data_IF_420385661645
#
_entry.id   IF_420385661645
#
_cell.length_a   1.000
_cell.length_b   1.000
_cell.length_c   1.000
_cell.angle_alpha   90.00
_cell.angle_beta   90.00
_cell.angle_gamma   90.00
#
_symmetry.space_group_name_H-M   'P 1'
#
loop_
_entity.id
_entity.type
_entity.pdbx_description
1 polymer ?
#
# COMPACT_ATOMS: atom_id res chain seq x y z
N UNK A 1 -1.65 14.82 5.06
CA UNK A 1 -1.83 15.84 4.14
C UNK A 1 -0.51 15.85 3.94
N UNK A 2 0.93 15.50 3.06
CA UNK A 2 1.74 15.54 2.85
C UNK A 2 1.26 17.13 1.42
N UNK A 3 1.63 18.09 2.16
CA UNK A 3 1.41 19.62 1.76
C UNK A 3 2.22 19.62 0.09
N UNK A 4 1.19 19.66 -0.78
CA UNK A 4 1.84 20.22 -1.76
C UNK A 4 2.95 21.24 -2.40
N UNK A 5 4.24 20.67 -2.88
CA UNK A 5 4.99 20.79 -2.95
C UNK A 5 6.79 20.52 -2.12
N UNK A 6 6.28 20.16 -0.98
CA UNK A 6 7.39 19.78 -0.50
C UNK A 6 8.25 18.38 -1.15
N UNK A 7 9.16 18.93 -1.64
CA UNK A 7 10.56 17.99 -1.85
C UNK A 7 10.58 16.50 -1.64
N UNK A 8 9.97 15.53 -1.55
CA UNK A 8 10.26 14.33 -0.36
C UNK A 8 11.81 13.43 -0.51
N UNK A 9 12.15 13.71 0.31
CA UNK A 9 13.75 13.13 0.64
C UNK A 9 14.07 11.49 0.16
N UNK A 10 15.30 11.37 -0.63
CA UNK A 10 15.14 9.76 -0.54
C UNK A 10 14.24 9.59 -1.83
N UNK A 11 13.95 10.20 -2.99
CA UNK A 11 13.66 9.72 -4.11
C UNK A 11 14.91 8.93 -5.26
N UNK A 12 14.20 7.72 -5.81
CA UNK A 12 14.84 7.24 -7.06
C UNK A 12 15.36 8.37 -7.91
N UNK A 13 16.40 8.55 -8.49
CA UNK A 13 16.95 9.24 -9.62
C UNK A 13 16.51 8.49 -10.65
N UNK A 14 15.83 8.85 -11.68
CA UNK A 14 15.00 8.22 -13.35
C UNK A 14 15.99 9.34 -14.32
N UNK A 15 15.68 8.36 -14.98
CA UNK A 15 15.92 9.24 -16.76
C UNK A 15 14.25 9.88 -16.88
N UNK A 16 14.31 10.35 -18.48
CA UNK A 16 13.26 10.84 -18.87
C UNK A 16 12.22 9.73 -19.45
N UNK A 17 12.78 8.06 -19.81
CA UNK A 17 11.88 7.11 -19.87
C UNK A 17 11.21 6.61 -18.23
N UNK A 18 11.51 6.81 -17.17
CA UNK A 18 11.51 6.31 -15.87
C UNK A 18 12.23 4.87 -15.71
N UNK A 19 13.71 4.70 -16.04
CA UNK A 19 14.08 4.10 -15.92
C UNK A 19 15.05 4.17 -14.67
N UNK A 20 15.53 3.63 -13.81
CA UNK A 20 16.51 3.34 -12.44
C UNK A 20 17.74 4.29 -12.78
N UNK A 21 18.54 4.94 -12.76
CA UNK A 21 19.97 4.98 -12.76
C UNK A 21 20.60 4.28 -11.53
N UNK A 22 21.63 3.53 -12.48
CA UNK A 22 22.58 2.44 -11.37
C UNK A 22 21.97 1.25 -10.96
N UNK A 23 20.27 1.19 -12.26
CA UNK A 23 19.57 -0.44 -11.94
C UNK A 23 19.46 -0.73 -13.66
N UNK A 24 20.44 -0.86 -14.80
CA UNK A 24 20.20 -1.63 -15.89
C UNK A 24 18.34 -2.46 -16.06
N UNK A 25 17.96 -2.04 -16.52
CA UNK A 25 16.49 -3.21 -17.17
C UNK A 25 15.13 -2.53 -15.77
N UNK A 26 15.47 -1.90 -15.19
CA UNK A 26 14.62 -1.31 -14.20
C UNK A 26 13.91 -0.26 -14.00
N UNK A 27 12.97 0.49 -14.12
CA UNK A 27 11.80 1.02 -13.87
C UNK A 27 10.90 1.66 -13.36
N UNK A 28 10.57 2.63 -12.93
CA UNK A 28 9.82 3.17 -11.92
C UNK A 28 8.74 4.07 -11.76
N UNK A 29 7.78 3.50 -11.98
CA UNK A 29 6.21 4.55 -11.37
C UNK A 29 5.51 4.60 -10.68
N UNK A 30 4.29 6.16 -10.41
CA UNK A 30 3.52 6.10 -9.56
C UNK A 30 3.94 6.63 -8.21
N UNK A 31 3.78 6.81 -7.42
CA UNK A 31 3.86 7.71 -6.15
C UNK A 31 5.30 7.53 -5.81
N UNK A 32 6.01 6.28 -5.93
CA UNK A 32 7.79 6.06 -5.74
C UNK A 32 8.26 7.31 -6.09
N UNK A 33 7.93 7.84 -7.83
CA UNK A 33 8.62 9.45 -8.24
C UNK A 33 8.48 10.06 -7.57
N UNK A 34 7.61 10.63 -6.14
CA UNK A 34 7.43 11.31 -5.37
C UNK A 34 6.39 12.66 -5.96
N UNK A 35 4.95 12.15 -6.74
CA UNK A 35 4.47 12.83 -7.26
C UNK A 35 2.98 12.47 -7.18
N UNK A 36 2.52 12.14 -5.71
CA UNK A 36 1.37 11.25 -4.94
C UNK A 36 0.04 11.57 -5.70
N UNK A 37 -0.59 11.16 -6.98
CA UNK A 37 -1.93 11.37 -7.51
C UNK A 37 -2.16 10.25 -8.31
N UNK A 38 -3.23 9.14 -9.11
CA UNK A 38 -3.65 8.47 -9.01
C UNK A 38 -3.31 8.61 -10.91
N UNK A 39 -3.62 10.08 -11.22
CA UNK A 39 -3.58 10.45 -12.62
C UNK A 39 -2.28 10.32 -13.27
N UNK A 40 -1.08 10.65 -12.26
CA UNK A 40 0.39 11.03 -12.94
C UNK A 40 0.84 9.25 -12.11
N UNK A 41 0.24 8.42 -11.59
CA UNK A 41 0.27 6.97 -11.43
C UNK A 41 -0.08 6.40 -12.81
N UNK A 42 -1.06 6.41 -13.16
CA UNK A 42 -1.22 5.55 -14.67
C UNK A 42 -1.16 6.31 -15.50
N UNK A 43 -0.57 7.85 -15.73
CA UNK A 43 0.24 7.92 -17.03
C UNK A 43 2.11 7.82 -17.17
N UNK A 44 2.51 7.53 -16.02
CA UNK A 44 3.66 7.17 -15.51
C UNK A 44 3.65 5.75 -16.15
N UNK A 45 2.72 4.53 -15.54
CA UNK A 45 2.94 3.24 -15.62
C UNK A 45 3.06 3.19 -17.33
N UNK A 46 1.70 4.05 -18.03
CA UNK A 46 1.76 3.81 -19.86
C UNK A 46 3.19 4.37 -19.94
N UNK A 47 3.50 5.33 -19.74
CA UNK A 47 4.81 5.98 -19.83
C UNK A 47 6.31 5.38 -20.33
N UNK A 48 6.17 4.52 -18.95
CA UNK A 48 7.52 3.68 -18.76
C UNK A 48 7.58 2.38 -19.71
N UNK A 49 6.33 2.05 -20.04
CA UNK A 49 6.12 0.44 -20.96
C UNK A 49 6.47 1.04 -22.37
N UNK A 50 5.94 2.48 -22.88
CA UNK A 50 6.08 2.70 -24.22
C UNK A 50 7.87 2.82 -24.53
N UNK A 51 8.34 3.65 -23.11
CA UNK A 51 9.73 3.65 -22.88
C UNK A 51 10.95 2.85 -23.14
N UNK A 52 10.44 1.44 -22.37
CA UNK A 52 10.96 0.00 -22.21
C UNK A 52 10.60 -0.74 -23.85
N UNK A 53 9.85 -0.16 -23.98
CA UNK A 53 8.74 -1.38 -25.33
C UNK A 53 9.95 -0.89 -26.88
N UNK A 54 10.62 0.55 -26.32
CA UNK A 54 11.05 1.06 -27.74
C UNK A 54 12.12 0.23 -27.73
N UNK A 55 13.21 0.37 -26.27
CA UNK A 55 14.14 0.05 -25.95
C UNK A 55 14.45 -2.02 -26.58
N UNK A 56 13.23 -2.49 -25.99
CA UNK A 56 12.99 -4.33 -26.06
C UNK A 56 13.39 -4.17 -27.58
N UNK A 57 12.60 -3.63 -28.23
CA UNK A 57 12.57 -3.37 -29.97
C UNK A 57 13.96 -3.26 -30.79
N UNK A 58 14.59 -1.69 -30.20
CA UNK A 58 15.60 -1.88 -30.63
C UNK A 58 16.53 -3.00 -30.49
N UNK A 59 16.58 -3.31 -29.37
CA UNK A 59 17.66 -4.50 -29.22
C UNK A 59 17.10 -6.34 -29.32
N UNK A 60 16.17 -5.77 -30.25
CA UNK A 60 15.59 -7.16 -31.14
C UNK A 60 14.77 -8.44 -29.64
N UNK A 61 14.70 -8.16 -28.96
CA UNK A 61 14.38 -8.47 -27.79
C UNK A 61 12.84 -8.54 -27.31
N UNK A 62 12.25 -7.92 -28.26
CA UNK A 62 10.83 -7.85 -27.88
C UNK A 62 9.85 -9.26 -28.27
N UNK A 63 8.88 -10.13 -27.44
CA UNK A 63 8.41 -11.53 -27.96
C UNK A 63 9.09 -12.44 -28.13
N UNK A 64 10.67 -12.31 -27.89
CA UNK A 64 11.50 -13.94 -28.26
C UNK A 64 12.27 -14.22 -26.48
N UNK A 65 12.42 -16.12 -26.80
CA UNK A 65 13.14 -16.43 -25.79
C UNK A 65 12.36 -16.82 -24.37
N UNK A 66 12.59 -17.40 -23.85
CA UNK A 66 12.11 -18.11 -22.69
C UNK A 66 11.82 -16.93 -21.28
N UNK A 67 10.93 -16.68 -20.40
CA UNK A 67 10.43 -15.87 -19.65
C UNK A 67 9.67 -14.92 -20.17
N UNK A 68 9.08 -14.00 -18.91
CA UNK A 68 8.58 -12.88 -19.40
C UNK A 68 9.39 -11.14 -20.22
N UNK A 69 8.58 -10.68 -21.01
CA UNK A 69 9.40 -9.35 -21.48
C UNK A 69 9.58 -8.29 -20.37
N UNK A 70 8.14 -8.03 -19.46
CA UNK A 70 8.38 -7.44 -18.83
C UNK A 70 7.59 -8.17 -17.28
N UNK A 71 8.29 -8.25 -16.39
CA UNK A 71 7.33 -8.31 -14.63
C UNK A 71 7.20 -6.66 -13.95
N UNK A 72 5.74 -6.62 -13.80
CA UNK A 72 5.46 -5.50 -13.05
C UNK A 72 5.12 -5.93 -12.03
N UNK A 73 5.62 -4.92 -10.55
CA UNK A 73 5.61 -5.10 -9.02
C UNK A 73 4.75 -4.34 -8.52
N UNK A 74 3.58 -4.74 -8.30
CA UNK A 74 2.23 -4.07 -7.67
C UNK A 74 1.26 -3.89 -8.60
N UNK A 75 -0.32 -4.14 -8.43
CA UNK A 75 -1.22 -3.86 -9.33
C UNK A 75 -1.70 -2.80 -8.61
N UNK A 76 -1.45 -2.12 -8.24
CA UNK A 76 -2.01 -0.60 -8.16
C UNK A 76 -2.08 0.33 -9.60
N UNK A 77 -2.67 1.37 -9.63
CA UNK A 77 -3.09 2.48 -10.51
C UNK A 77 -2.14 2.50 -11.85
N UNK A 78 -0.49 2.90 -11.41
CA UNK A 78 0.52 2.87 -11.96
C UNK A 78 0.50 1.24 -13.16
N UNK A 79 0.58 0.27 -12.08
CA UNK A 79 0.48 -1.19 -12.30
C UNK A 79 -0.49 -1.83 -13.36
N UNK A 80 -1.36 -1.13 -12.99
CA UNK A 80 -2.53 -2.04 -14.15
C UNK A 80 -2.81 -0.79 -15.28
N UNK A 81 -2.34 -0.16 -15.75
CA UNK A 81 -2.31 0.74 -16.71
C UNK A 81 -0.69 0.61 -17.36
N UNK A 82 0.26 -0.11 -16.73
CA UNK A 82 1.62 -0.75 -17.58
C UNK A 82 1.14 -1.85 -17.69
N UNK A 83 0.67 -2.55 -17.36
CA UNK A 83 0.09 -3.78 -17.59
C UNK A 83 -0.80 -4.22 -19.08
N UNK A 84 -2.31 -2.67 -18.98
CA UNK A 84 -3.00 -2.55 -20.45
C UNK A 84 -1.86 -2.33 -21.15
N UNK A 85 -1.14 -1.37 -21.16
CA UNK A 85 0.35 -0.91 -22.47
C UNK A 85 0.79 -2.10 -22.43
N UNK A 86 1.32 -2.89 -21.69
CA UNK A 86 2.18 -3.77 -22.51
C UNK A 86 1.44 -4.33 -23.35
N UNK A 87 0.60 -5.04 -22.85
CA UNK A 87 -0.63 -5.68 -23.70
C UNK A 87 -1.00 -5.07 -25.53
N UNK A 88 -0.95 -3.84 -24.89
CA UNK A 88 -0.73 -2.70 -26.23
C UNK A 88 0.25 -3.06 -27.10
N UNK A 89 1.78 -3.06 -26.38
CA UNK A 89 2.61 -2.67 -27.06
C UNK A 89 3.40 -4.56 -27.71
N UNK A 90 1.91 -5.23 -27.32
CA UNK A 90 2.36 -7.05 -27.65
C UNK A 90 3.79 -7.50 -26.84
N UNK A 91 4.02 -6.98 -25.58
CA UNK A 91 4.81 -7.87 -24.46
C UNK A 91 4.00 -8.43 -23.54
N UNK A 92 5.15 -9.24 -23.47
CA UNK A 92 4.90 -10.77 -22.67
C UNK A 92 4.93 -10.13 -21.38
N UNK A 93 3.81 -10.09 -20.46
CA UNK A 93 4.29 -9.14 -19.41
C UNK A 93 3.24 -9.59 -18.03
N UNK A 94 3.38 -10.40 -17.19
CA UNK A 94 2.52 -10.40 -15.68
C UNK A 94 2.97 -9.33 -14.62
N UNK A 95 2.09 -8.79 -13.49
CA UNK A 95 1.55 -8.40 -12.96
C UNK A 95 1.91 -9.47 -11.15
N UNK A 96 3.26 -9.35 -10.78
CA UNK A 96 3.31 -9.49 -8.77
C UNK A 96 2.24 -8.34 -8.09
N UNK A 97 1.08 -9.21 -7.72
CA UNK A 97 0.29 -7.97 -6.48
C UNK A 97 0.44 -8.62 -4.97
N UNK A 98 1.04 -8.16 -3.87
CA UNK A 98 1.22 -8.95 -2.41
C UNK A 98 -0.16 -8.90 -2.07
N UNK A 99 -1.43 -8.32 -2.36
CA UNK A 99 -2.26 -7.93 -1.72
C UNK A 99 -4.02 -8.28 -2.81
N UNK A 100 -4.64 -7.54 -3.03
CA UNK A 100 -5.20 -7.70 -4.40
C UNK A 100 -5.07 -6.60 -5.29
N UNK A 101 -5.87 -6.73 -6.17
CA UNK A 101 -5.66 -5.77 -7.48
C UNK A 101 -6.51 -4.19 -7.00
N UNK A 102 -5.80 -3.47 -7.35
CA UNK A 102 -6.56 -2.06 -6.74
C UNK A 102 -6.10 -1.50 -5.26
N UNK A 103 -5.71 -2.88 -4.27
CA UNK A 103 -5.73 -2.42 -3.24
C UNK A 103 -5.29 -0.66 -2.32
N UNK A 104 -4.41 -0.28 -3.31
CA UNK A 104 -4.63 1.55 -2.58
C UNK A 104 -5.92 1.85 -2.69
N UNK A 105 -6.35 2.03 -3.75
CA UNK A 105 -7.97 2.29 -3.96
C UNK A 105 -8.90 1.50 -3.20
N UNK A 106 -9.06 0.20 -2.88
CA UNK A 106 -10.01 -0.63 -2.28
C UNK A 106 -9.75 0.29 -0.90
N UNK A 107 -8.73 0.67 -0.09
CA UNK A 107 -8.62 0.74 1.47
C UNK A 107 -9.10 2.25 1.47
N UNK A 108 -8.91 3.33 0.15
CA UNK A 108 -9.94 4.68 0.71
C UNK A 108 -11.07 4.10 1.47
N UNK A 109 -11.73 5.48 2.51
CA UNK A 109 -13.35 5.46 2.93
C UNK A 109 -14.43 5.19 2.02
N UNK A 110 -14.84 4.64 1.61
CA UNK A 110 -16.35 4.14 1.17
C UNK A 110 -16.82 5.49 0.81
N UNK A 111 -17.36 5.32 -0.82
CA UNK A 111 -18.02 7.04 -0.78
C UNK A 111 -17.27 7.60 -1.11
N UNK A 112 -15.72 7.72 -1.25
CA UNK A 112 -14.43 8.66 -1.36
C UNK A 112 -15.08 9.16 -2.52
N UNK A 113 -14.80 10.38 -2.81
CA UNK A 113 -15.21 10.98 -4.40
C UNK A 113 -14.04 11.02 -4.90
N UNK A 114 -13.13 10.51 -5.79
CA UNK A 114 -12.21 10.87 -6.82
C UNK A 114 -12.27 11.18 -8.08
N UNK A 115 -11.21 12.33 -7.69
CA UNK A 115 -11.91 14.10 -8.83
C UNK A 115 -10.61 14.20 -9.50
N UNK A 116 -10.81 13.89 -11.19
CA UNK A 116 -10.27 14.14 -11.92
C UNK A 116 -9.64 15.92 -11.76
N UNK A 117 -8.49 16.14 -11.02
CA UNK A 117 -8.00 17.66 -10.58
C UNK A 117 -7.53 17.58 -11.80
N UNK A 118 -8.14 19.14 -12.46
CA UNK A 118 -7.24 19.47 -13.97
C UNK A 118 -6.17 20.26 -13.97
N UNK A 119 -4.59 19.04 -13.43
CA UNK A 119 -3.50 19.73 -13.85
C UNK A 119 -3.12 19.97 -14.88
N UNK A 120 -3.25 20.16 -15.99
CA UNK A 120 -3.02 20.24 -17.39
C UNK A 120 -1.74 18.75 -17.79
N UNK A 121 -2.55 17.69 -17.20
CA UNK A 121 -2.03 16.41 -17.83
C UNK A 121 -2.72 15.57 -18.66
N UNK A 122 -2.18 15.06 -19.87
CA UNK A 122 -3.40 14.52 -20.87
C UNK A 122 -4.07 13.09 -20.24
N UNK A 123 -5.05 12.76 -20.38
CA UNK A 123 -5.23 11.60 -20.50
C UNK A 123 -5.22 10.70 -21.00
N UNK A 124 -4.59 9.39 -20.47
CA UNK A 124 -4.06 8.27 -20.91
C UNK A 124 -4.88 7.07 -20.30
N UNK A 125 -5.24 5.91 -21.63
CA UNK A 125 -6.06 4.85 -21.33
C UNK A 125 -7.23 5.30 -20.72
N UNK A 126 -7.93 3.81 -21.08
CA UNK A 126 -9.43 3.70 -20.27
C UNK A 126 -9.93 4.14 -18.89
N UNK A 127 -8.52 3.95 -18.05
CA UNK A 127 -9.34 4.02 -16.82
C UNK A 127 -9.46 4.93 -16.10
N UNK A 128 -10.02 6.25 -16.76
CA UNK A 128 -10.51 7.68 -15.98
C UNK A 128 -11.92 7.30 -15.87
N UNK A 129 -12.64 7.96 -15.13
CA UNK A 129 -13.61 8.43 -14.64
C UNK A 129 -13.23 10.01 -14.22
N UNK A 130 -14.23 10.83 -14.88
CA UNK A 130 -14.32 12.53 -14.85
C UNK A 130 -14.53 12.59 -13.28
N UNK A 131 -15.68 12.42 -12.88
CA UNK A 131 -15.97 12.44 -11.17
C UNK A 131 -16.43 11.07 -11.07
N UNK A 132 -16.23 10.13 -9.94
CA UNK A 132 -16.37 9.21 -9.31
C UNK A 132 -16.47 8.75 -8.10
N UNK A 133 -17.35 7.80 -7.50
CA UNK A 133 -16.61 7.21 -6.00
C UNK A 133 -15.78 6.21 -5.95
N UNK A 134 -15.25 5.70 -5.48
CA UNK A 134 -14.13 5.15 -5.14
C UNK A 134 -15.10 3.70 -5.54
N UNK A 135 -16.22 3.50 -5.27
CA UNK A 135 -16.33 1.89 -5.48
C UNK A 135 -16.74 1.92 -7.24
N UNK A 136 -17.33 2.95 -7.95
CA UNK A 136 -17.24 3.28 -9.22
C UNK A 136 -16.22 2.73 -10.36
N UNK A 137 -15.01 4.18 -9.72
CA UNK A 137 -13.12 4.11 -10.18
C UNK A 137 -13.40 1.84 -10.06
N UNK A 138 -13.53 1.52 -8.73
CA UNK A 138 -12.95 0.78 -8.55
C UNK A 138 -13.50 -0.65 -9.59
N UNK A 139 -15.17 -0.57 -9.50
CA UNK A 139 -15.78 -1.64 -10.50
C UNK A 139 -15.53 -1.44 -11.76
N UNK A 140 -15.02 -0.16 -12.70
CA UNK A 140 -14.59 0.45 -13.96
C UNK A 140 -13.04 -0.81 -13.80
N UNK A 141 -11.94 -0.34 -13.35
CA UNK A 141 -10.79 -0.66 -13.26
C UNK A 141 -10.96 -3.03 -13.32
N UNK A 142 -11.65 -2.99 -12.19
CA UNK A 142 -11.68 -4.46 -12.38
C UNK A 142 -12.52 -5.13 -13.48
N UNK A 143 -13.39 -4.43 -14.22
CA UNK A 143 -14.00 -5.05 -15.42
C UNK A 143 -12.99 -4.91 -16.79
N UNK A 144 -12.09 -3.95 -16.49
CA UNK A 144 -11.31 -3.49 -17.61
C UNK A 144 -10.22 -4.88 -17.51
N UNK A 145 -9.11 -5.18 -15.97
CA UNK A 145 -8.65 -6.24 -15.98
C UNK A 145 -9.49 -7.75 -16.17
N UNK A 146 -10.26 -8.40 -16.14
CA UNK A 146 -11.39 -9.24 -16.14
C UNK A 146 -11.09 -9.20 -17.85
N UNK A 147 -12.25 -8.10 -18.84
CA UNK A 147 -12.07 -8.01 -19.97
C UNK A 147 -10.72 -8.24 -20.79
N UNK A 148 -9.73 -7.32 -20.46
CA UNK A 148 -8.11 -7.45 -21.08
C UNK A 148 -7.79 -8.89 -20.46
N UNK A 149 -7.74 -10.10 -19.73
CA UNK A 149 -7.37 -11.42 -19.37
C UNK A 149 -6.06 -10.66 -19.02
N UNK A 150 -5.85 -9.60 -18.11
CA UNK A 150 -4.35 -9.06 -17.86
C UNK A 150 -3.81 -10.59 -16.79
N UNK A 151 -2.57 -10.91 -17.10
CA UNK A 151 -1.97 -11.67 -15.74
C UNK A 151 -1.31 -11.01 -14.85
N UNK A 152 -2.41 -11.39 -13.89
CA UNK A 152 -2.24 -10.54 -12.54
C UNK A 152 -2.15 -11.43 -11.57
N UNK A 153 -1.33 -11.66 -10.45
CA UNK A 153 -0.76 -12.77 -9.74
C UNK A 153 -1.00 -12.06 -8.63
N UNK A 154 -1.92 -12.49 -7.70
CA UNK A 154 -2.24 -11.85 -6.44
C UNK A 154 -1.87 -12.27 -5.33
N UNK A 155 -1.54 -12.03 -4.09
CA UNK A 155 -0.89 -12.56 -2.88
C UNK A 155 0.67 -13.28 -3.21
N UNK A 156 1.21 -12.45 -3.85
CA UNK A 156 2.67 -12.42 -4.49
C UNK A 156 3.65 -11.00 -4.03
N UNK A 157 4.29 -11.17 -2.58
CA UNK A 157 4.73 -10.15 -2.25
C UNK A 157 6.33 -10.18 -3.01
N UNK A 158 6.73 -9.02 -3.48
CA UNK A 158 7.72 -9.55 -4.66
C UNK A 158 9.13 -9.03 -3.25
N UNK A 159 10.26 -9.51 -3.15
CA UNK A 159 11.48 -9.49 -2.28
C UNK A 159 12.57 -8.97 -2.54
N UNK A 160 13.07 -9.28 -4.14
CA UNK A 160 14.20 -8.41 -4.53
C UNK A 160 14.25 -9.41 -5.88
N UNK A 161 15.76 -9.31 -6.75
CA UNK A 161 15.71 -9.40 -7.99
C UNK A 161 17.19 -10.32 -7.75
N UNK A 162 17.70 -11.07 -9.18
CA UNK A 162 18.90 -11.47 -9.08
C UNK A 162 19.32 -10.99 -10.55
N UNK A 163 20.37 -11.27 -11.30
CA UNK A 163 20.72 -10.23 -12.35
C UNK A 163 21.12 -11.82 -13.13
N UNK A 164 20.73 -12.14 -14.20
CA UNK A 164 21.12 -13.57 -14.94
C UNK A 164 21.01 -13.40 -16.37
N UNK A 165 22.80 -12.97 -16.66
CA UNK A 165 23.18 -12.88 -18.43
C UNK A 165 22.47 -12.05 -18.82
N UNK A 166 21.56 -10.86 -18.49
CA UNK A 166 20.82 -9.83 -19.63
C UNK A 166 19.50 -9.88 -19.26
N UNK A 167 19.65 -10.66 -17.94
CA UNK A 167 17.42 -10.72 -17.59
C UNK A 167 17.61 -10.86 -15.99
N UNK A 168 16.79 -10.60 -15.39
CA UNK A 168 16.39 -10.18 -14.32
C UNK A 168 15.46 -11.24 -13.34
N UNK A 169 15.88 -11.78 -12.79
CA UNK A 169 15.06 -13.23 -11.68
C UNK A 169 14.67 -12.51 -10.87
N UNK A 170 13.22 -12.04 -10.91
CA UNK A 170 12.18 -11.13 -9.40
C UNK A 170 12.04 -12.61 -8.77
N UNK A 171 12.04 -12.52 -7.76
CA UNK A 171 12.28 -12.92 -6.29
C UNK A 171 10.61 -12.37 -5.82
N UNK A 172 9.90 -13.88 -5.01
CA UNK A 172 8.83 -13.61 -4.35
C UNK A 172 8.40 -14.18 -3.45
N UNK A 173 7.45 -14.62 -2.30
CA UNK A 173 6.97 -15.35 -1.63
C UNK A 173 5.33 -15.19 -1.30
N UNK A 174 5.18 -16.24 -1.63
CA UNK A 174 3.46 -16.30 -0.95
C UNK A 174 2.85 -15.19 0.22
N UNK A 175 2.29 -14.05 -0.21
CA UNK A 175 1.65 -13.52 1.06
C UNK A 175 1.20 -14.31 1.79
N UNK A 176 1.47 -14.28 3.05
CA UNK A 176 0.88 -15.10 4.14
C UNK A 176 -0.42 -14.07 4.96
N UNK A 177 -1.11 -14.50 5.01
CA UNK A 177 -2.74 -13.71 5.85
C UNK A 177 -2.01 -12.88 7.13
N UNK A 178 -2.86 -12.08 7.51
CA UNK A 178 -2.29 -11.22 8.36
C UNK A 178 -2.26 -11.72 9.48
N UNK A 179 -1.48 -12.25 9.97
CA UNK A 179 -1.49 -12.78 11.53
C UNK A 179 -1.08 -14.52 11.64
N UNK A 180 -0.36 -14.72 10.65
CA UNK A 180 -0.02 -16.36 10.62
C UNK A 180 1.93 -15.99 10.63
N UNK A 181 2.45 -16.58 11.64
CA UNK A 181 3.97 -17.19 12.04
C UNK A 181 4.73 -17.81 10.69
N UNK A 182 3.91 -18.23 10.12
CA UNK A 182 4.29 -19.08 8.38
C UNK A 182 5.05 -18.08 7.68
N UNK A 183 6.36 -18.83 7.04
CA UNK A 183 6.85 -18.46 5.61
C UNK A 183 6.47 -18.47 4.51
N UNK A 184 5.83 -17.42 3.46
CA UNK A 184 5.59 -17.75 2.07
C UNK A 184 6.02 -18.65 1.42
N UNK A 185 5.54 -19.31 0.37
CA UNK A 185 6.11 -20.25 -0.19
C UNK A 185 6.83 -19.81 -1.33
N UNK A 186 8.46 -20.01 -1.72
CA UNK A 186 9.10 -18.89 -2.59
C UNK A 186 8.60 -19.35 -3.96
N UNK A 187 8.51 -18.01 -4.55
CA UNK A 187 8.67 -18.28 -5.71
C UNK A 187 9.32 -17.39 -6.85
N UNK A 188 9.59 -17.14 -8.24
CA UNK A 188 10.46 -16.56 -8.91
C UNK A 188 9.74 -16.66 -10.73
N UNK A 189 9.79 -15.14 -11.05
CA UNK A 189 9.56 -15.24 -12.58
C UNK A 189 10.84 -14.27 -13.06
N UNK A 190 11.46 -14.84 -14.29
CA UNK A 190 12.55 -14.07 -14.97
C UNK A 190 11.69 -13.35 -16.00
N UNK A 191 12.62 -11.65 -16.28
CA UNK A 191 12.12 -10.70 -17.01
C UNK A 191 13.11 -10.28 -17.18
N UNK A 192 13.05 -9.68 -18.98
CA UNK A 192 14.16 -8.91 -19.27
C UNK A 192 13.76 -7.76 -18.61
N UNK A 193 12.69 -6.81 -18.53
CA UNK A 193 12.38 -5.70 -17.68
C UNK A 193 11.62 -6.35 -16.22
N UNK A 194 11.45 -5.13 -15.89
CA UNK A 194 11.19 -4.96 -14.40
C UNK A 194 10.77 -3.44 -14.40
N UNK A 195 9.20 -3.50 -13.75
CA UNK A 195 8.56 -1.84 -13.63
C UNK A 195 8.45 -1.91 -12.11
N UNK A 196 9.10 -1.42 -11.45
CA UNK A 196 8.53 -0.83 -9.73
C UNK A 196 7.50 0.10 -10.17
N UNK A 197 5.71 -1.16 -9.61
CA UNK A 197 5.08 0.46 -9.37
C UNK A 197 4.19 0.29 -8.16
N UNK A 198 4.73 -0.08 -7.05
CA UNK A 198 4.76 -0.42 -5.92
C UNK A 198 4.02 0.61 -4.82
N UNK A 199 4.07 1.76 -5.41
CA UNK A 199 3.60 3.32 -4.29
C UNK A 199 5.15 3.38 -2.66
N UNK A 200 4.40 4.33 -2.74
CA UNK A 200 4.75 5.31 -1.41
C UNK A 200 4.32 4.44 0.08
N UNK A 201 3.17 3.73 0.25
CA UNK A 201 2.78 3.05 1.33
C UNK A 201 3.36 2.31 2.10
N UNK A 202 4.24 1.58 1.06
CA UNK A 202 4.36 0.20 1.74
C UNK A 202 3.61 -0.49 2.34
N UNK A 203 4.16 -1.32 3.33
CA UNK A 203 3.78 -2.84 3.95
C UNK A 203 3.34 -1.93 5.11
N UNK A 204 1.92 -2.44 5.54
CA UNK A 204 2.27 -2.24 7.37
C UNK A 204 2.74 -2.94 8.07
N UNK A 205 3.30 -1.81 9.10
CA UNK A 205 3.89 -2.62 10.16
C UNK A 205 2.97 -4.04 11.37
N UNK A 206 3.68 -4.95 11.24
CA UNK A 206 2.63 -6.00 11.95
C UNK A 206 2.63 -5.88 13.15
N UNK A 207 1.93 -6.00 14.04
CA UNK A 207 1.76 -5.85 15.59
C UNK A 207 2.86 -7.50 15.91
N UNK A 208 3.73 -6.69 16.86
CA UNK A 208 4.69 -7.68 17.17
C UNK A 208 4.33 -9.08 18.31
N UNK A 209 3.04 -8.62 18.45
CA UNK A 209 2.00 -9.69 19.81
C UNK A 209 2.01 -10.45 18.64
N UNK A 210 1.21 -11.71 19.71
CA UNK A 210 0.42 -13.51 18.81
C UNK A 210 -0.88 -12.63 19.08
N UNK A 211 -1.65 -12.94 17.99
CA UNK A 211 -3.18 -13.01 17.53
C UNK A 211 -3.82 -14.57 17.76
N UNK A 212 -4.61 -14.44 18.35
CA UNK A 212 -5.50 -15.47 17.91
C UNK A 212 -5.91 -15.95 16.88
N UNK A 213 -6.23 -17.39 16.51
CA UNK A 213 -6.64 -17.20 15.18
C UNK A 213 -8.25 -16.98 14.77
N UNK A 214 -8.80 -16.90 16.19
CA UNK A 214 -10.41 -16.49 16.12
C UNK A 214 -10.46 -14.65 15.83
N UNK A 215 -9.37 -14.05 16.17
CA UNK A 215 -9.23 -12.77 15.59
C UNK A 215 -8.88 -11.88 15.15
N UNK A 216 -8.14 -12.71 13.78
CA UNK A 216 -7.32 -12.62 12.89
C UNK A 216 -7.92 -11.85 12.10
N UNK A 217 -9.09 -12.04 11.49
CA UNK A 217 -10.56 -11.56 10.74
C UNK A 217 -11.11 -10.11 11.38
N UNK A 218 -10.57 -9.59 12.59
CA UNK A 218 -11.07 -8.40 13.84
C UNK A 218 -9.86 -7.49 14.08
N UNK A 219 -8.07 -7.58 13.34
CA UNK A 219 -7.19 -7.18 12.98
C UNK A 219 -7.09 -6.58 12.02
N UNK A 220 -7.25 -5.08 11.94
CA UNK A 220 -7.46 -4.04 10.26
C UNK A 220 -5.94 -3.19 10.69
N UNK A 221 -5.07 -3.27 9.48
CA UNK A 221 -3.88 -2.37 9.23
C UNK A 221 -4.57 -1.20 8.63
N UNK A 222 -5.98 -0.61 7.73
CA UNK A 222 -6.42 0.12 7.35
C UNK A 222 -7.80 0.37 7.94
N UNK A 223 -8.71 1.70 7.75
CA UNK A 223 -9.63 1.91 8.31
C UNK A 223 -10.56 2.52 7.11
N UNK A 224 -11.51 1.10 6.23
CA UNK A 224 -11.97 2.03 4.35
C UNK A 224 -13.40 2.53 5.41
N UNK A 225 -14.22 1.90 6.40
CA UNK A 225 -15.43 2.41 7.01
C UNK A 225 -15.77 1.72 7.78
N UNK A 226 -15.69 3.75 8.65
CA UNK A 226 -15.78 3.59 10.37
C UNK A 226 -17.61 2.81 10.68
N UNK A 227 -18.16 3.39 9.98
CA UNK A 227 -20.10 2.80 10.22
C UNK A 227 -19.80 0.98 10.50
N UNK A 228 -19.07 0.37 9.84
CA UNK A 228 -18.92 -0.95 9.69
C UNK A 228 -18.36 -1.38 11.50
N UNK A 229 -18.20 -0.37 12.28
CA UNK A 229 -18.09 -0.56 13.43
C UNK A 229 -18.75 0.01 14.32
N UNK A 230 -19.96 0.67 14.05
CA UNK A 230 -21.01 0.81 15.16
C UNK A 230 -21.48 0.24 16.12
N UNK A 231 -21.37 0.32 17.23
CA UNK A 231 -21.41 -0.18 18.33
C UNK A 231 -20.66 -0.91 19.17
N UNK A 232 -19.24 -0.91 18.17
CA UNK A 232 -18.17 -2.28 18.66
C UNK A 232 -17.10 -1.43 19.87
N UNK A 233 -16.30 -2.12 20.59
CA UNK A 233 -15.52 -2.06 21.25
C UNK A 233 -14.33 -1.91 20.32
N UNK A 234 -13.50 -1.04 20.13
CA UNK A 234 -12.26 -1.10 19.10
C UNK A 234 -11.44 -0.40 20.37
N UNK A 235 -10.15 -1.07 19.69
CA UNK A 235 -8.91 -0.56 20.15
C UNK A 235 -8.23 -0.13 18.84
N UNK A 236 -6.97 1.07 19.32
CA UNK A 236 -6.42 2.23 18.28
C UNK A 236 -4.97 1.59 18.57
N UNK A 237 -4.45 0.90 18.21
CA UNK A 237 -2.79 0.72 18.41
C UNK A 237 -2.00 1.74 17.38
N UNK A 238 -1.10 3.12 18.13
CA UNK A 238 -0.65 3.75 17.36
C UNK A 238 -1.09 5.47 17.71
N UNK A 239 -0.47 6.31 17.25
CA UNK A 239 -0.71 7.78 17.56
C UNK A 239 -0.73 8.69 16.40
N UNK A 240 0.05 8.22 15.10
CA UNK A 240 0.22 9.17 13.91
C UNK A 240 -1.01 9.54 13.34
N UNK A 241 -0.78 10.46 12.55
CA UNK A 241 -2.10 11.42 11.90
C UNK A 241 -3.11 9.97 11.83
N UNK A 242 -2.84 8.92 10.91
CA UNK A 242 -3.47 8.23 10.65
C UNK A 242 -4.42 7.61 11.23
N UNK A 243 -3.74 7.17 12.55
CA UNK A 243 -4.36 6.29 13.80
C UNK A 243 -5.02 7.67 14.30
N UNK A 244 -4.69 8.66 14.86
CA UNK A 244 -5.70 9.53 15.27
C UNK A 244 -6.86 9.83 14.54
N UNK A 245 -6.90 9.91 12.86
CA UNK A 245 -8.19 10.42 12.45
C UNK A 245 -9.06 9.02 11.85
N UNK A 246 -8.72 7.41 12.33
CA UNK A 246 -9.31 6.61 12.57
C UNK A 246 -10.21 6.22 13.98
N UNK A 247 -9.42 7.21 15.02
CA UNK A 247 -9.72 7.03 16.40
C UNK A 247 -10.82 7.62 16.34
N UNK A 248 -10.77 9.09 15.48
CA UNK A 248 -12.48 9.98 15.48
C UNK A 248 -12.85 9.55 14.88
N UNK A 249 -13.06 9.17 13.54
CA UNK A 249 -13.99 8.35 12.62
C UNK A 249 -14.63 7.33 13.36
N UNK A 250 -14.03 6.47 13.92
CA UNK A 250 -14.64 5.67 14.76
C UNK A 250 -15.29 5.87 15.76
N UNK A 251 -14.88 7.18 16.51
CA UNK A 251 -15.26 7.87 17.91
C UNK A 251 -17.04 8.26 17.60
N UNK A 252 -16.82 8.78 16.17
CA UNK A 252 -18.11 9.51 15.57
C UNK A 252 -19.81 8.91 15.77
N UNK A 253 -19.32 7.33 15.56
CA UNK A 253 -20.10 6.35 15.07
C UNK A 253 -20.70 6.02 16.68
N UNK A 254 -22.33 5.71 16.20
CA UNK A 254 -23.40 5.51 17.58
C UNK A 254 -22.67 4.11 17.77
N UNK A 255 -22.46 4.58 19.32
CA UNK A 255 -22.22 3.24 20.57
C UNK A 255 -21.05 2.62 20.43
N UNK A 256 -20.36 3.36 19.34
CA UNK A 256 -18.71 2.99 19.77
C UNK A 256 -18.12 3.21 20.65
N UNK A 257 -17.08 2.12 21.73
CA UNK A 257 -16.52 2.46 22.31
C UNK A 257 -14.86 2.53 21.68
N UNK A 258 -14.08 3.82 21.72
CA UNK A 258 -12.87 3.85 21.37
C UNK A 258 -11.97 4.08 22.15
N UNK A 259 -10.71 3.25 22.18
CA UNK A 259 -9.89 3.29 23.17
C UNK A 259 -8.62 3.36 22.26
N UNK A 260 -7.66 4.18 22.47
CA UNK A 260 -6.34 4.49 22.02
C UNK A 260 -5.17 4.17 22.45
N UNK A 261 -4.06 3.19 22.30
CA UNK A 261 -2.94 2.52 23.08
C UNK A 261 -2.02 2.68 22.47
N UNK A 262 -1.25 3.75 22.99
CA UNK A 262 0.33 4.00 22.61
C UNK A 262 1.40 4.08 22.90
N UNK A 263 2.53 3.40 23.04
CA UNK A 263 3.77 3.04 23.83
C UNK A 263 4.57 4.58 24.33
N UNK A 264 4.17 5.59 23.48
CA UNK A 264 4.81 6.75 24.09
C UNK A 264 4.36 7.42 25.51
N UNK A 265 4.83 8.32 26.24
CA UNK A 265 3.73 9.28 27.19
C UNK A 265 3.33 10.18 26.43
N UNK A 266 3.27 10.64 25.44
CA UNK A 266 2.84 11.89 25.03
C UNK A 266 2.63 12.19 23.63
N UNK A 267 2.09 13.21 22.77
CA UNK A 267 2.11 13.33 21.50
C UNK A 267 3.41 14.24 20.97
N UNK A 268 4.51 13.05 20.52
CA UNK A 268 5.42 13.31 19.89
C UNK A 268 5.44 13.81 18.40
N UNK A 269 4.43 13.73 17.71
CA UNK A 269 4.39 13.90 16.06
C UNK A 269 2.83 13.65 15.59
N UNK A 270 2.60 14.27 14.94
CA UNK A 270 1.58 14.41 14.03
C UNK A 270 0.80 16.05 13.71
N UNK A 271 -0.25 15.97 12.83
CA UNK A 271 -0.54 17.52 12.63
C UNK A 271 -1.49 18.26 14.23
N UNK A 272 -1.48 19.53 14.10
CA UNK A 272 -1.85 20.14 15.39
C UNK A 272 -3.51 19.60 15.36
N UNK A 273 -4.15 19.98 13.76
CA UNK A 273 -5.60 19.82 13.99
C UNK A 273 -5.90 18.19 14.74
N UNK A 274 -4.95 17.03 14.42
CA UNK A 274 -5.36 16.14 14.74
C UNK A 274 -4.99 15.60 15.90
N UNK A 275 -4.20 16.00 16.70
CA UNK A 275 -4.05 15.90 17.87
C UNK A 275 -5.10 17.31 18.67
N UNK A 276 -5.61 18.12 18.82
CA UNK A 276 -6.86 18.36 18.63
C UNK A 276 -7.95 18.25 18.86
N UNK A 277 -8.20 17.27 17.68
CA UNK A 277 -9.78 16.84 17.69
C UNK A 277 -9.40 15.59 18.53
N UNK A 278 -8.48 14.63 18.80
CA UNK A 278 -8.15 13.78 19.94
C UNK A 278 -8.43 14.22 20.83
N UNK A 279 -7.53 15.00 21.32
CA UNK A 279 -7.84 15.72 22.82
C UNK A 279 -9.32 16.14 22.70
N UNK A 280 -9.97 16.71 22.19
CA UNK A 280 -11.21 16.54 22.56
C UNK A 280 -11.95 15.45 23.07
N UNK A 281 -11.80 14.62 21.81
CA UNK A 281 -12.61 13.44 21.83
C UNK A 281 -12.33 13.27 23.39
N UNK A 282 -11.40 12.87 23.50
CA UNK A 282 -10.62 12.38 25.11
C UNK A 282 -11.46 12.72 26.40
N UNK A 283 -11.35 14.19 26.22
CA UNK A 283 -12.13 15.55 27.38
C UNK A 283 -13.54 15.16 27.84
N UNK A 284 -14.26 14.78 26.60
CA UNK A 284 -15.69 13.98 25.90
C UNK A 284 -16.00 12.87 26.80
N UNK A 285 -15.17 12.00 27.09
CA UNK A 285 -15.13 10.09 27.02
C UNK A 285 -15.28 9.74 25.54
N UNK A 286 -15.45 10.43 24.57
CA UNK A 286 -15.66 9.58 23.20
C UNK A 286 -14.64 8.76 22.94
N UNK A 287 -13.17 8.86 23.39
CA UNK A 287 -12.15 8.16 23.42
C UNK A 287 -11.50 8.02 24.74
N UNK A 288 -10.68 6.61 25.15
CA UNK A 288 -9.62 6.53 25.65
C UNK A 288 -8.66 6.49 25.48
N UNK A 289 -7.39 7.30 26.14
CA UNK A 289 -5.86 7.11 25.75
C UNK A 289 -5.04 6.33 26.65
N UNK A 290 -4.68 5.31 26.72
CA UNK A 290 -3.58 5.17 27.20
C UNK A 290 -2.43 4.92 27.11
N UNK A 291 -1.81 6.09 27.50
CA UNK A 291 -0.43 6.61 27.68
C UNK A 291 1.09 4.87 28.02
N UNK A 292 1.81 5.24 27.56
CA UNK A 292 3.03 4.39 27.87
C UNK A 292 2.73 2.98 27.97
N UNK A 293 1.79 2.28 26.84
CA UNK A 293 1.15 1.06 26.83
C UNK A 293 1.68 0.43 25.58
N UNK A 294 1.64 -0.93 25.60
CA UNK A 294 1.68 -1.71 24.34
C UNK A 294 1.13 -2.90 24.32
N UNK A 295 0.72 -3.59 23.20
CA UNK A 295 -0.12 -4.78 23.07
C UNK A 295 0.61 -6.11 23.36
N UNK A 296 -0.07 -7.23 24.36
CA UNK A 296 1.28 -8.16 24.27
C UNK A 296 0.73 -9.36 24.02
N UNK A 297 -1.05 -9.34 24.03
CA UNK A 297 -1.31 -10.46 23.35
C UNK A 297 -2.62 -9.76 22.53
N UNK A 298 -3.21 -10.43 21.33
CA UNK A 298 -5.36 -10.60 21.34
C UNK A 298 -5.55 -11.72 20.98
N UNK A 299 -6.37 -11.89 22.20
CA UNK A 299 -7.26 -13.37 22.54
C UNK A 299 -8.71 -12.81 22.08
N UNK A 300 -9.74 -13.58 22.27
CA UNK A 300 -11.19 -13.59 21.81
C UNK A 300 -11.53 -12.39 23.02
N UNK A 301 -12.14 -11.91 22.32
CA UNK A 301 -12.68 -10.89 22.84
C UNK A 301 -12.43 -9.97 23.63
N UNK A 302 -10.91 -10.02 23.55
CA UNK A 302 -10.14 -9.05 24.92
C UNK A 302 -8.17 -8.72 23.84
N UNK A 303 -7.91 -7.80 24.50
CA UNK A 303 -6.45 -7.82 24.12
C UNK A 303 -5.34 -7.33 25.84
N UNK A 304 -5.02 -7.67 25.81
CA UNK A 304 -4.19 -8.33 26.86
C UNK A 304 -2.86 -6.74 27.03
N UNK A 305 -2.72 -5.84 27.89
CA UNK A 305 -1.72 -4.44 27.48
C UNK A 305 -0.87 -4.42 28.43
N UNK A 306 0.18 -4.48 28.24
CA UNK A 306 1.22 -3.77 28.91
C UNK A 306 1.56 -2.19 29.47
N UNK A 307 0.87 -1.75 30.87
CA UNK A 307 1.21 -0.83 30.42
C UNK A 307 2.42 0.34 31.57
N UNK A 308 2.12 1.16 32.07
CA UNK A 308 3.37 2.06 32.82
C UNK A 308 3.62 0.72 33.89
N UNK A 309 4.73 0.61 34.70
CA UNK A 309 5.68 -0.05 35.47
C UNK A 309 5.19 -1.42 35.67
N UNK A 310 4.86 -2.01 34.36
CA UNK A 310 4.88 -3.65 33.70
C UNK A 310 3.34 -3.82 34.49
N UNK A 311 2.30 -2.81 34.78
CA UNK A 311 1.23 -3.52 35.37
C UNK A 311 0.37 -3.95 33.61
N UNK A 312 0.26 -5.31 34.08
CA UNK A 312 -0.80 -5.48 33.26
C UNK A 312 -2.16 -5.33 33.08
N UNK A 313 -2.92 -5.29 32.06
CA UNK A 313 -4.40 -5.35 32.07
C UNK A 313 -4.86 -5.50 30.88
N UNK A 314 -6.20 -6.32 30.91
CA UNK A 314 -7.17 -7.08 29.76
C UNK A 314 -8.15 -5.29 29.69
N UNK A 315 -8.04 -5.57 28.42
CA UNK A 315 -9.40 -4.32 27.71
C UNK A 315 -10.11 -5.55 26.76
N UNK A 316 -11.42 -5.39 27.26
CA UNK A 316 -12.22 -5.78 25.90
C UNK A 316 -12.61 -5.36 24.95
N UNK A 317 -12.22 -6.32 23.64
CA UNK A 317 -12.12 -5.53 22.08
C UNK A 317 -13.07 -6.61 21.62
N UNK A 318 -13.65 -5.84 20.50
CA UNK A 318 -14.77 -6.86 19.37
C UNK A 318 -13.53 -6.28 17.77
N UNK A 319 -12.92 -5.45 17.80
CA UNK A 319 -11.67 -5.22 16.42
C UNK A 319 -10.79 -4.15 17.20
N UNK A 320 -9.41 -4.67 16.21
CA UNK A 320 -8.21 -3.70 16.83
C UNK A 320 -7.81 -3.19 15.34
N UNK A 321 -7.34 -2.01 15.76
CA UNK A 321 -7.10 -1.32 14.40
C UNK A 321 -5.14 -1.13 14.47
N UNK A 322 -4.14 -1.66 13.89
CA UNK A 322 -3.26 -1.50 14.10
C UNK A 322 -2.78 -0.69 12.96
N UNK A 323 -2.35 0.68 13.74
CA UNK A 323 -2.22 2.09 13.20
C UNK A 323 -0.73 2.48 13.31
N UNK A 324 0.28 1.89 13.31
CA UNK A 324 1.54 1.64 14.06
C UNK A 324 2.47 1.94 12.59
N UNK A 325 2.55 2.43 11.61
CA UNK A 325 2.96 3.23 10.29
C UNK A 325 3.23 1.70 9.55
N UNK A 326 4.07 2.39 8.38
CA UNK A 326 4.12 1.62 7.23
C UNK A 326 5.69 1.16 7.34
N UNK A 327 5.93 0.38 6.69
CA UNK A 327 8.01 0.02 6.09
C UNK A 327 8.16 0.50 4.95
N UNK A 328 8.74 1.64 4.70
CA UNK A 328 9.13 1.84 3.35
C UNK A 328 9.57 1.14 2.51
N UNK A 329 9.00 0.73 1.24
CA UNK A 329 10.46 0.27 0.04
C UNK A 329 11.21 0.41 -0.08
N UNK A 330 12.28 0.88 1.03
CA UNK A 330 13.78 1.14 0.70
C UNK A 330 14.32 0.02 0.52
N UNK A 331 14.47 -1.14 1.22
CA UNK A 331 14.78 -2.39 1.28
C UNK A 331 14.91 -2.74 -0.14
N UNK A 332 13.46 -2.83 -0.52
CA UNK A 332 13.56 -3.62 -2.16
C UNK A 332 13.75 -3.16 -3.21
N UNK A 333 13.94 -1.22 -2.98
CA UNK A 333 14.32 -0.21 -4.23
C UNK A 333 16.14 -0.84 -3.98
N UNK A 334 16.83 -1.08 -2.86
CA UNK A 334 18.10 -1.52 -2.84
C UNK A 334 18.56 -3.22 -3.21
N UNK A 335 17.32 -4.18 -3.04
CA UNK A 335 17.06 -5.68 -3.82
C UNK A 335 17.07 -5.45 -5.48
N UNK A 336 16.73 -3.97 -5.80
CA UNK A 336 17.21 -3.75 -7.19
C UNK A 336 18.11 -2.49 -8.26
N UNK A 337 18.76 -2.57 -7.09
CA UNK A 337 20.01 -1.71 -7.40
C UNK A 337 19.51 -0.49 -7.48
N UNK A 338 18.73 -0.11 -7.13
CA UNK A 338 18.16 1.20 -7.08
C UNK A 338 18.17 2.35 -5.72
N UNK A 339 19.25 3.34 -5.82
CA UNK A 339 19.52 4.01 -4.87
C UNK A 339 18.58 5.39 -4.64
N UNK A 340 18.47 5.98 -3.63
CA UNK A 340 17.88 7.34 -3.15
C UNK A 340 19.09 8.03 -3.20
N UNK A 341 18.30 9.22 -3.63
CA UNK A 341 19.12 10.60 -3.73
C UNK A 341 18.97 11.25 -2.29
#
# INVERSE_FOLDING_TARGET
VIAEGERVPDLPVLDEGLRAQGAPGVYLAGDITGLPLIRNAINQGAHAVRSLARELESEGQKGGGEGFDLVIVGAGPAGIAAALEAKEQGLRACVLEQGSVAESVRSFPRGKLVFDQPLGVPRVGELWLEESTKEELLGKWLRIVHREGLDIREGLRVTGCERRGGTLRVLAQTAVSEGSSEHGEAAFVDARRVLLALGRRGTPRRLGAPIADAMVDHVHYSLADARSFAGKRVLVVGLGDVAMEAAAGLAHQPGTRVTVAYRGPDFKRGKRRNIDTLRRLASTGRVELLWSTTVEAIEPGRARLLGPKENTQDLAVDCVFVMIGNVAPTALLEAFGVSAS
#
